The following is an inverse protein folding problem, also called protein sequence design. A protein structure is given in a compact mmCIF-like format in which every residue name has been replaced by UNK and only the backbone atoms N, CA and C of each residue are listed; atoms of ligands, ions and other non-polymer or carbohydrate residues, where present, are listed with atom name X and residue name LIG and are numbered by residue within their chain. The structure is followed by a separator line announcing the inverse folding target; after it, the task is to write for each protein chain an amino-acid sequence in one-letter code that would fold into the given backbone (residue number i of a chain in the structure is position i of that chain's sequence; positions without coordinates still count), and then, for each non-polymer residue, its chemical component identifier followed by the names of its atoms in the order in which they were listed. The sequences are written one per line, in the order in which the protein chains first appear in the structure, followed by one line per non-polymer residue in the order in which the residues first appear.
data_IF_832413086106
#
_entry.id   IF_832413086106
#
_cell.length_a   1.000
_cell.length_b   1.000
_cell.length_c   1.000
_cell.angle_alpha   90.00
_cell.angle_beta   90.00
_cell.angle_gamma   90.00
#
_symmetry.space_group_name_H-M   'P 1'
#
loop_
_entity.id
_entity.type
_entity.pdbx_description
1 polymer ?
#
# COMPACT_ATOMS: atom_id res chain seq x y z
N UNK A 1 54.47 -18.76 -27.38
CA UNK A 1 53.54 -20.00 -27.04
C UNK A 1 52.74 -20.34 -28.51
N UNK A 2 52.92 -22.06 -28.77
CA UNK A 2 52.59 -22.52 -29.82
C UNK A 2 50.76 -21.97 -29.63
N UNK A 3 50.16 -21.51 -30.63
CA UNK A 3 49.03 -21.29 -31.07
C UNK A 3 47.73 -22.20 -30.01
N UNK A 4 48.23 -23.50 -29.84
CA UNK A 4 47.32 -24.17 -29.17
C UNK A 4 47.20 -24.18 -27.80
N UNK A 5 48.15 -23.13 -27.41
CA UNK A 5 48.01 -22.46 -25.74
C UNK A 5 47.04 -21.31 -25.76
N UNK A 6 47.20 -20.37 -27.05
CA UNK A 6 46.50 -19.51 -27.03
C UNK A 6 44.92 -19.40 -26.89
N UNK A 7 44.30 -20.63 -27.85
CA UNK A 7 43.42 -21.27 -27.17
C UNK A 7 42.79 -21.49 -26.50
N UNK A 8 43.66 -22.49 -26.01
CA UNK A 8 42.94 -23.17 -24.94
C UNK A 8 43.09 -22.07 -23.57
N UNK A 9 43.39 -20.96 -23.17
CA UNK A 9 43.67 -19.52 -22.73
C UNK A 9 42.29 -18.97 -23.03
N UNK A 10 41.93 -18.59 -24.29
CA UNK A 10 40.61 -18.17 -24.36
C UNK A 10 39.85 -18.90 -24.21
N UNK A 11 39.39 -20.14 -24.21
CA UNK A 11 38.41 -21.05 -24.23
C UNK A 11 38.02 -21.08 -22.69
N UNK A 12 39.16 -21.26 -22.14
CA UNK A 12 39.13 -21.05 -20.36
C UNK A 12 38.38 -19.60 -19.81
N UNK A 13 39.04 -18.66 -20.75
CA UNK A 13 38.27 -17.38 -20.42
C UNK A 13 36.76 -17.20 -20.75
N UNK A 14 36.43 -17.84 -21.60
CA UNK A 14 34.90 -18.15 -22.16
C UNK A 14 33.94 -18.94 -20.93
N UNK A 15 34.82 -19.88 -20.52
CA UNK A 15 34.28 -21.28 -19.53
C UNK A 15 34.15 -19.70 -18.48
N UNK A 16 34.78 -19.54 -17.69
CA UNK A 16 34.97 -19.06 -16.38
C UNK A 16 33.89 -17.36 -16.85
N UNK A 17 33.68 -16.86 -17.79
CA UNK A 17 33.17 -15.71 -18.03
C UNK A 17 31.77 -16.60 -18.02
N UNK A 18 31.36 -17.71 -18.55
CA UNK A 18 29.93 -18.42 -18.97
C UNK A 18 29.88 -18.70 -17.79
N UNK A 19 30.92 -18.65 -16.62
CA UNK A 19 30.04 -19.87 -15.29
C UNK A 19 30.31 -18.78 -14.38
N UNK A 20 30.59 -17.42 -14.39
CA UNK A 20 30.67 -16.21 -13.48
C UNK A 20 29.20 -15.92 -13.92
N UNK A 21 28.28 -15.78 -15.34
CA UNK A 21 27.40 -15.37 -15.89
C UNK A 21 26.17 -16.00 -14.97
N UNK A 22 26.38 -17.54 -14.96
CA UNK A 22 25.95 -18.94 -14.41
C UNK A 22 25.51 -18.50 -13.10
N UNK A 23 27.05 -18.13 -12.38
CA UNK A 23 26.86 -18.12 -11.08
C UNK A 23 26.20 -16.58 -10.42
N UNK A 24 26.43 -15.39 -11.36
CA UNK A 24 25.65 -14.33 -11.12
C UNK A 24 24.12 -14.47 -11.03
N UNK A 25 23.67 -15.30 -12.26
CA UNK A 25 22.05 -15.62 -12.25
C UNK A 25 21.63 -16.67 -11.25
N UNK A 26 22.51 -17.38 -10.58
CA UNK A 26 22.00 -17.99 -9.40
C UNK A 26 22.47 -17.47 -8.58
N UNK A 27 23.87 -16.39 -7.61
CA UNK A 27 23.43 -15.96 -6.68
C UNK A 27 22.62 -14.56 -6.66
N UNK A 28 22.15 -14.42 -8.07
CA UNK A 28 20.78 -13.34 -8.22
C UNK A 28 19.29 -14.01 -7.17
N UNK A 29 19.35 -15.33 -7.77
CA UNK A 29 18.36 -16.11 -7.40
C UNK A 29 18.35 -16.38 -5.78
N UNK A 30 19.86 -16.61 -5.06
CA UNK A 30 19.62 -17.18 -3.77
C UNK A 30 19.45 -15.88 -2.67
N UNK A 31 19.55 -14.96 -2.83
CA UNK A 31 19.68 -13.95 -1.88
C UNK A 31 18.13 -13.22 -1.50
N UNK A 32 17.51 -13.74 -2.39
CA UNK A 32 15.81 -13.38 -2.26
C UNK A 32 15.08 -14.46 -1.17
N UNK A 33 14.96 -14.36 -0.19
CA UNK A 33 14.03 -15.18 0.45
C UNK A 33 12.81 -14.84 0.89
N UNK A 34 12.50 -14.96 -0.19
CA UNK A 34 10.96 -14.58 -0.86
C UNK A 34 10.22 -14.60 -1.90
N UNK A 35 10.11 -15.65 -2.74
CA UNK A 35 9.22 -15.76 -4.36
C UNK A 35 10.50 -16.16 -4.94
N UNK A 36 11.73 -16.46 -4.95
CA UNK A 36 12.80 -16.80 -5.34
C UNK A 36 12.20 -17.91 -6.48
N UNK A 37 11.81 -19.27 -5.64
CA UNK A 37 11.29 -20.77 -6.41
C UNK A 37 10.17 -20.41 -7.25
N UNK A 38 9.93 -19.57 -7.86
CA UNK A 38 8.93 -19.12 -8.73
C UNK A 38 9.34 -18.07 -9.89
N UNK A 39 10.35 -17.55 -9.61
CA UNK A 39 10.52 -16.57 -10.73
C UNK A 39 11.22 -17.10 -12.18
N UNK A 40 10.50 -16.87 -13.04
CA UNK A 40 10.91 -17.09 -14.36
C UNK A 40 11.11 -18.63 -14.66
N UNK A 41 10.13 -19.45 -13.77
CA UNK A 41 9.97 -21.01 -14.12
C UNK A 41 9.02 -21.42 -15.37
N UNK A 42 7.65 -20.31 -15.66
CA UNK A 42 6.34 -20.70 -16.08
C UNK A 42 6.65 -19.70 -17.69
N UNK A 43 5.99 -20.12 -18.57
CA UNK A 43 5.52 -19.11 -19.71
C UNK A 43 4.59 -18.42 -19.44
N UNK A 44 4.16 -17.42 -20.17
CA UNK A 44 2.84 -16.36 -20.18
C UNK A 44 1.87 -17.50 -21.01
N UNK A 45 1.98 -18.32 -21.76
CA UNK A 45 1.25 -18.99 -22.11
C UNK A 45 0.26 -20.24 -20.87
N UNK A 46 1.11 -20.37 -20.12
CA UNK A 46 0.94 -21.29 -18.76
C UNK A 46 -0.32 -20.65 -18.19
N UNK A 47 -0.75 -19.40 -18.36
CA UNK A 47 -1.68 -18.74 -17.58
C UNK A 47 -2.80 -18.20 -18.52
N UNK A 48 -4.09 -18.92 -18.10
CA UNK A 48 -5.05 -18.07 -19.23
C UNK A 48 -5.08 -16.51 -18.87
N UNK A 49 -5.70 -16.29 -20.31
CA UNK A 49 -6.19 -14.50 -20.04
C UNK A 49 -7.48 -14.53 -19.43
N UNK A 50 -7.62 -13.42 -18.27
CA UNK A 50 -8.89 -12.75 -17.53
C UNK A 50 -9.75 -12.76 -18.81
N UNK A 51 -9.71 -12.42 -19.85
CA UNK A 51 -11.12 -12.66 -21.17
C UNK A 51 -11.63 -13.80 -21.18
N UNK A 52 -10.83 -15.29 -21.23
CA UNK A 52 -11.23 -16.30 -21.26
C UNK A 52 -12.10 -16.81 -20.32
N UNK A 53 -12.32 -16.35 -18.99
CA UNK A 53 -12.49 -16.88 -17.93
C UNK A 53 -14.17 -16.07 -17.64
N UNK A 54 -13.59 -14.87 -18.24
CA UNK A 54 -15.30 -13.46 -18.57
C UNK A 54 -16.01 -13.64 -19.21
N UNK A 55 -15.77 -14.28 -20.55
CA UNK A 55 -16.32 -13.76 -21.66
C UNK A 55 -17.20 -14.75 -21.84
N UNK A 56 -17.72 -15.26 -21.03
CA UNK A 56 -18.92 -16.70 -21.37
C UNK A 56 -19.66 -17.20 -19.64
N UNK A 57 -18.59 -17.47 -18.98
CA UNK A 57 -18.79 -18.23 -18.13
C UNK A 57 -18.98 -17.11 -16.31
N UNK A 58 -17.39 -16.91 -15.96
CA UNK A 58 -17.56 -15.71 -15.04
C UNK A 58 -17.92 -14.74 -15.25
N UNK A 59 -18.64 -13.83 -15.74
CA UNK A 59 -18.95 -12.67 -16.89
C UNK A 59 -19.14 -11.59 -15.37
N UNK A 60 -19.68 -11.98 -13.83
CA UNK A 60 -19.53 -11.00 -12.86
C UNK A 60 -18.72 -10.61 -12.30
N UNK A 61 -17.75 -11.75 -12.06
CA UNK A 61 -16.50 -11.81 -11.55
C UNK A 61 -15.69 -11.35 -12.63
N UNK A 62 -15.52 -11.46 -13.60
CA UNK A 62 -14.56 -10.19 -14.79
C UNK A 62 -15.11 -8.93 -14.57
N UNK A 63 -16.21 -8.34 -14.54
CA UNK A 63 -16.88 -7.40 -14.74
C UNK A 63 -16.09 -6.50 -12.88
N UNK A 64 -16.16 -7.38 -12.15
CA UNK A 64 -15.59 -6.71 -10.66
C UNK A 64 -14.12 -7.03 -10.80
N UNK A 65 -13.75 -7.82 -11.39
CA UNK A 65 -12.11 -6.96 -11.73
C UNK A 65 -12.10 -6.08 -12.47
N UNK A 66 -12.26 -6.05 -13.51
CA UNK A 66 -12.12 -4.82 -14.11
C UNK A 66 -12.20 -3.33 -13.55
N UNK A 67 -12.57 -3.29 -11.90
CA UNK A 67 -13.27 -2.18 -11.42
C UNK A 67 -11.90 -2.56 -10.06
N UNK A 68 -11.42 -3.55 -9.67
CA UNK A 68 -10.91 -3.60 -8.65
C UNK A 68 -8.95 -2.97 -8.95
N UNK A 69 -8.86 -2.47 -7.88
CA UNK A 69 -6.83 -2.10 -8.05
C UNK A 69 -5.91 -2.54 -8.36
N UNK A 70 -6.14 -4.17 -7.77
CA UNK A 70 -5.07 -5.26 -8.25
C UNK A 70 -5.32 -5.70 -9.41
N UNK A 71 -6.23 -5.02 -10.59
CA UNK A 71 -6.32 -5.85 -12.13
C UNK A 71 -5.70 -4.57 -12.46
N UNK A 72 -5.34 -3.38 -11.53
CA UNK A 72 -4.25 -2.24 -12.47
C UNK A 72 -3.33 -1.95 -11.78
N UNK A 73 -2.78 -2.50 -10.76
CA UNK A 73 -1.83 -2.13 -10.44
C UNK A 73 -0.32 -1.98 -11.19
N UNK A 74 -0.37 -2.52 -12.25
CA UNK A 74 0.53 -2.32 -13.41
C UNK A 74 0.29 -1.35 -14.28
N UNK A 75 -0.78 -0.60 -14.63
CA UNK A 75 -0.95 0.45 -15.67
C UNK A 75 -1.71 1.60 -15.05
N UNK A 76 -2.02 1.68 -13.63
CA UNK A 76 -1.97 2.69 -13.21
C UNK A 76 -0.95 3.70 -12.89
N UNK A 77 -1.33 4.77 -13.47
CA UNK A 77 -0.18 6.23 -14.00
C UNK A 77 0.80 6.29 -12.93
N UNK A 78 0.59 6.11 -11.56
CA UNK A 78 1.47 6.39 -10.38
C UNK A 78 2.44 5.50 -10.54
N UNK A 79 1.62 4.29 -10.18
CA UNK A 79 2.48 2.84 -10.04
C UNK A 79 3.87 2.78 -11.32
N UNK A 80 3.00 2.86 -12.50
CA UNK A 80 4.08 2.56 -13.63
C UNK A 80 5.53 3.87 -13.09
N UNK A 81 4.94 5.01 -13.30
CA UNK A 81 5.97 6.44 -12.99
C UNK A 81 6.68 5.66 -11.86
N UNK A 82 6.46 5.39 -10.95
CA UNK A 82 7.32 5.21 -9.68
C UNK A 82 8.30 4.09 -10.46
N UNK A 83 7.76 2.78 -10.91
CA UNK A 83 8.11 1.91 -11.35
C UNK A 83 9.51 2.43 -12.43
N UNK A 84 9.13 2.93 -13.67
CA UNK A 84 9.61 2.86 -14.77
C UNK A 84 10.48 4.03 -14.49
N UNK A 85 10.37 5.30 -13.99
CA UNK A 85 11.24 6.48 -13.68
C UNK A 85 12.19 6.48 -12.47
N UNK A 86 11.66 5.95 -11.50
CA UNK A 86 12.23 5.84 -10.54
C UNK A 86 12.96 4.46 -9.74
N UNK A 87 12.02 3.19 -9.79
CA UNK A 87 12.60 2.14 -8.70
C UNK A 87 13.90 1.74 -10.19
N UNK A 88 13.58 1.50 -11.29
CA UNK A 88 14.29 0.97 -12.55
C UNK A 88 15.52 1.40 -12.61
N UNK A 89 15.44 3.14 -13.11
CA UNK A 89 16.67 3.81 -13.15
C UNK A 89 17.61 3.80 -11.76
N UNK A 90 16.82 3.59 -10.21
CA UNK A 90 17.91 3.26 -9.40
C UNK A 90 18.30 1.54 -9.60
N UNK A 91 17.88 0.81 -9.79
CA UNK A 91 17.87 -0.64 -9.76
C UNK A 91 19.03 -0.51 -10.51
N UNK A 92 19.09 -0.05 -11.52
CA UNK A 92 20.23 -0.25 -12.69
C UNK A 92 22.17 0.53 -11.86
N UNK A 93 21.27 1.62 -11.01
CA UNK A 93 23.18 2.37 -10.56
C UNK A 93 23.10 1.57 -9.09
N UNK A 94 22.62 1.14 -8.86
CA UNK A 94 23.05 0.54 -7.17
C UNK A 94 22.41 -1.08 -7.36
N UNK A 95 23.40 -1.62 -7.06
CA UNK A 95 23.63 -3.20 -6.48
C UNK A 95 23.09 -3.36 -5.60
N UNK A 96 22.81 -2.81 -4.39
CA UNK A 96 21.82 -3.03 -3.42
C UNK A 96 20.59 -3.23 -3.44
N UNK A 97 20.05 -2.37 -4.79
CA UNK A 97 18.22 -2.48 -5.09
C UNK A 97 18.27 -2.79 -6.81
N UNK A 98 19.26 -3.87 -6.89
CA UNK A 98 18.78 -4.26 -7.99
C UNK A 98 17.93 -5.51 -8.19
N UNK A 99 17.38 -6.03 -7.63
CA UNK A 99 16.12 -7.07 -7.59
C UNK A 99 14.84 -6.57 -7.72
N UNK A 100 14.39 -5.03 -7.18
CA UNK A 100 13.37 -4.34 -7.38
C UNK A 100 12.70 -4.59 -8.87
N UNK A 101 13.84 -4.61 -9.86
CA UNK A 101 13.34 -4.82 -11.53
C UNK A 101 12.26 -5.65 -11.76
N UNK A 102 12.77 -7.15 -11.05
CA UNK A 102 11.75 -8.27 -10.93
C UNK A 102 10.77 -8.44 -9.53
N UNK A 103 11.38 -8.04 -8.61
CA UNK A 103 10.61 -7.86 -7.15
C UNK A 103 9.22 -7.47 -7.43
N UNK A 104 9.48 -5.72 -7.59
CA UNK A 104 7.80 -5.11 -7.43
C UNK A 104 7.13 -6.32 -8.66
N UNK A 105 7.42 -6.69 -9.70
CA UNK A 105 6.53 -7.32 -10.34
C UNK A 105 5.86 -8.74 -9.95
N UNK A 106 6.77 -9.21 -9.18
CA UNK A 106 5.74 -10.56 -8.51
C UNK A 106 4.37 -10.00 -7.70
N UNK A 107 3.79 -8.86 -7.25
CA UNK A 107 2.67 -8.42 -6.46
C UNK A 107 2.07 -7.24 -7.61
N UNK A 108 2.94 -6.80 -8.62
CA UNK A 108 1.92 -5.90 -9.89
C UNK A 108 2.35 -6.25 -11.01
N UNK A 109 2.74 -7.24 -11.83
CA UNK A 109 2.58 -8.16 -12.89
C UNK A 109 3.17 -9.83 -12.67
N UNK A 110 2.31 -10.11 -11.92
CA UNK A 110 2.58 -11.62 -11.30
C UNK A 110 3.18 -12.23 -12.87
N UNK A 111 2.51 -12.37 -13.67
CA UNK A 111 2.50 -13.18 -14.69
C UNK A 111 3.86 -12.93 -15.38
N UNK A 112 4.32 -11.76 -15.49
CA UNK A 112 5.48 -11.26 -16.17
C UNK A 112 6.76 -11.94 -15.03
N UNK A 113 6.65 -11.89 -13.82
CA UNK A 113 7.49 -12.09 -13.53
C UNK A 113 7.51 -13.59 -13.59
N UNK A 114 6.57 -14.24 -13.26
CA UNK A 114 6.44 -16.14 -13.29
C UNK A 114 7.26 -16.38 -14.33
N UNK A 115 7.39 -15.41 -15.71
CA UNK A 115 7.91 -16.07 -16.57
C UNK A 115 9.16 -15.12 -17.53
N UNK A 116 9.83 -14.34 -16.20
CA UNK A 116 11.11 -13.84 -16.48
C UNK A 116 11.19 -12.71 -17.16
N UNK A 117 10.05 -12.05 -17.49
CA UNK A 117 9.95 -10.86 -18.37
C UNK A 117 9.85 -9.30 -17.43
N UNK A 118 11.16 -9.35 -16.97
CA UNK A 118 11.42 -8.04 -15.63
C UNK A 118 12.67 -7.27 -15.71
N UNK A 119 12.63 -6.32 -16.43
CA UNK A 119 11.20 -4.94 -16.32
C UNK A 119 10.19 -5.58 -17.78
N UNK A 120 8.76 -5.89 -17.53
CA UNK A 120 7.98 -5.49 -18.79
C UNK A 120 7.90 -4.70 -19.64
N UNK A 121 7.55 -4.51 -20.64
CA UNK A 121 6.91 -3.52 -21.76
C UNK A 121 6.22 -2.83 -21.64
N UNK A 122 6.36 -1.35 -21.26
CA UNK A 122 5.66 0.01 -20.42
C UNK A 122 3.96 -0.70 -20.94
N UNK A 123 3.42 -0.23 -20.00
CA UNK A 123 1.87 -0.07 -20.16
C UNK A 123 1.06 0.02 -21.61
N UNK A 124 1.42 1.26 -22.34
CA UNK A 124 0.88 1.57 -23.55
C UNK A 124 1.73 0.81 -24.60
N UNK A 125 2.42 -0.02 -24.48
CA UNK A 125 3.02 -1.19 -25.95
C UNK A 125 1.81 -2.01 -25.78
N UNK A 126 0.83 -2.60 -24.38
CA UNK A 126 -0.29 -3.29 -24.53
C UNK A 126 0.58 -4.93 -23.77
N UNK A 127 1.31 -5.08 -23.00
CA UNK A 127 1.72 -6.18 -23.20
C UNK A 127 0.95 -7.12 -22.06
N UNK A 128 1.09 -8.11 -21.94
CA UNK A 128 0.68 -9.05 -20.90
C UNK A 128 0.54 -8.87 -19.47
N UNK A 129 1.84 -7.82 -19.29
CA UNK A 129 1.66 -7.35 -18.11
C UNK A 129 0.54 -6.97 -17.44
N UNK A 130 -0.19 -6.05 -18.05
CA UNK A 130 -1.31 -5.51 -18.18
C UNK A 130 -2.51 -5.79 -17.71
N UNK A 131 -2.76 -7.22 -17.67
CA UNK A 131 -3.25 -7.89 -17.07
C UNK A 131 -3.01 -8.12 -15.44
N UNK A 132 -1.76 -7.24 -14.85
CA UNK A 132 -1.78 -6.96 -13.13
C UNK A 132 -1.57 -8.66 -12.59
N UNK A 133 -2.38 -8.36 -11.39
CA UNK A 133 -3.20 -9.77 -10.60
C UNK A 133 -4.22 -10.21 -11.49
N UNK A 134 -4.38 -11.17 -12.34
CA UNK A 134 -5.03 -11.83 -13.04
C UNK A 134 -5.97 -13.14 -11.94
N UNK A 135 -7.22 -13.73 -12.83
CA UNK A 135 -7.69 -14.40 -12.45
C UNK A 135 -7.06 -16.08 -12.23
N UNK A 136 -6.18 -16.21 -13.06
CA UNK A 136 -5.36 -17.19 -13.09
C UNK A 136 -4.14 -16.86 -12.25
N UNK A 137 -3.78 -15.79 -11.79
CA UNK A 137 -2.58 -16.11 -10.75
C UNK A 137 -3.10 -16.18 -9.54
N UNK A 138 -4.24 -15.96 -8.84
CA UNK A 138 -4.98 -16.23 -7.77
C UNK A 138 -5.66 -17.87 -7.78
N UNK A 139 -6.20 -18.31 -9.00
CA UNK A 139 -6.79 -19.56 -8.99
C UNK A 139 -5.68 -20.85 -9.05
N UNK A 140 -4.55 -20.54 -9.28
CA UNK A 140 -3.47 -21.49 -9.57
C UNK A 140 -2.35 -21.58 -8.38
N UNK A 141 -2.68 -20.59 -7.21
CA UNK A 141 -1.69 -20.96 -6.59
C UNK A 141 -2.66 -22.23 -5.44
N UNK A 142 -1.39 -23.22 -5.04
CA UNK A 142 -1.27 -24.45 -4.24
C UNK A 142 -0.70 -24.11 -3.02
N UNK A 143 0.13 -23.07 -2.65
CA UNK A 143 0.64 -22.67 -1.37
C UNK A 143 1.86 -22.02 -1.53
N UNK A 144 2.44 -21.78 0.10
CA UNK A 144 3.11 -20.48 0.42
C UNK A 144 4.31 -21.23 0.82
N UNK A 145 5.56 -20.70 0.03
CA UNK A 145 6.79 -20.93 0.56
C UNK A 145 7.59 -20.31 1.85
N UNK A 146 7.51 -21.16 2.47
CA UNK A 146 7.81 -20.41 4.18
C UNK A 146 7.10 -20.35 4.74
N UNK A 147 7.21 -19.61 6.07
CA UNK A 147 6.11 -19.61 7.14
C UNK A 147 5.75 -18.65 7.10
N UNK A 148 5.65 -17.08 6.37
CA UNK A 148 5.54 -16.32 6.78
C UNK A 148 4.92 -15.60 5.39
N UNK A 149 4.01 -15.44 4.72
CA UNK A 149 3.94 -14.65 3.48
C UNK A 149 4.25 -13.26 3.02
N UNK A 150 5.14 -13.52 1.83
CA UNK A 150 6.19 -12.18 1.57
C UNK A 150 6.97 -12.03 0.57
N UNK A 151 6.96 -10.93 -0.36
CA UNK A 151 7.35 -10.74 -1.55
C UNK A 151 7.06 -12.01 -2.66
N UNK A 152 5.62 -12.45 -3.06
CA UNK A 152 5.35 -13.17 -3.82
C UNK A 152 5.72 -14.57 -3.61
N UNK A 153 5.98 -14.75 -2.25
CA UNK A 153 6.65 -16.67 -2.27
C UNK A 153 5.03 -17.15 -2.45
N UNK A 154 4.55 -17.44 -3.26
CA UNK A 154 3.26 -18.34 -3.73
C UNK A 154 3.87 -19.71 -4.22
N UNK A 155 3.65 -20.76 -4.05
CA UNK A 155 3.71 -21.71 -4.75
C UNK A 155 2.76 -21.83 -6.17
N UNK A 156 3.12 -21.42 -7.21
CA UNK A 156 1.63 -21.37 -8.68
C UNK A 156 2.07 -22.21 -8.94
N UNK A 157 0.80 -23.13 -9.39
CA UNK A 157 0.65 -24.23 -10.60
C UNK A 157 -0.01 -24.22 -11.60
N UNK A 158 -0.13 -23.46 -12.27
CA UNK A 158 -0.66 -23.00 -13.74
C UNK A 158 -0.97 -24.20 -14.76
N UNK A 159 -2.32 -23.68 -15.23
CA UNK A 159 -2.72 -25.00 -16.11
C UNK A 159 -4.29 -25.36 -15.89
N UNK A 160 -4.70 -26.58 -16.07
CA UNK A 160 -6.34 -27.15 -16.71
C UNK A 160 -6.76 -27.22 -14.63
N UNK A 161 -6.31 -26.45 -13.46
CA UNK A 161 -6.47 -26.95 -12.56
C UNK A 161 -7.01 -25.51 -12.27
N UNK A 162 -7.80 -25.36 -11.58
CA UNK A 162 -8.13 -23.82 -10.92
C UNK A 162 -8.78 -24.52 -9.64
N UNK A 163 -8.46 -23.89 -8.48
CA UNK A 163 -8.61 -23.86 -7.41
C UNK A 163 -9.57 -22.40 -6.61
N UNK A 164 -10.46 -23.00 -6.32
CA UNK A 164 -11.35 -22.38 -5.15
C UNK A 164 -11.76 -22.99 -4.15
N UNK A 165 -13.17 -22.30 -2.94
CA UNK A 165 -13.45 -22.08 -1.86
C UNK A 165 -14.33 -23.20 -1.55
N UNK A 166 -15.15 -24.00 -2.71
CA UNK A 166 -16.15 -25.28 -2.86
C UNK A 166 -15.54 -26.70 -3.02
N UNK A 167 -16.63 -27.22 -2.73
CA UNK A 167 -15.81 -28.57 -3.25
C UNK A 167 -17.63 -29.28 -4.14
N UNK A 168 -16.81 -30.33 -4.59
CA UNK A 168 -18.05 -31.19 -5.61
C UNK A 168 -18.40 -30.01 -6.86
N UNK A 169 -17.50 -29.40 -7.26
CA UNK A 169 -17.85 -28.13 -8.68
C UNK A 169 -17.23 -28.99 -9.39
N UNK A 170 -18.59 -29.14 -10.13
CA UNK A 170 -17.67 -29.82 -11.89
C UNK A 170 -18.04 -28.61 -12.94
N UNK A 171 -16.63 -28.66 -13.49
CA UNK A 171 -16.72 -27.57 -14.49
C UNK A 171 -16.64 -28.14 -16.26
N UNK A 172 -17.27 -28.39 -17.28
CA UNK A 172 -16.57 -28.65 -18.41
C UNK A 172 -15.04 -28.32 -19.04
N UNK A 173 -14.74 -27.05 -18.79
CA UNK A 173 -14.02 -26.18 -18.81
C UNK A 173 -12.32 -26.53 -18.47
N UNK A 174 -12.78 -26.61 -17.21
CA UNK A 174 -11.49 -27.01 -16.38
C UNK A 174 -11.83 -27.58 -15.25
N UNK A 175 -10.32 -28.22 -14.63
CA UNK A 175 -10.67 -29.16 -13.26
C UNK A 175 -10.84 -28.07 -11.82
N UNK A 176 -11.40 -27.90 -10.75
CA UNK A 176 -11.83 -27.77 -10.30
C UNK A 176 -11.36 -28.35 -8.70
N UNK A 177 -10.22 -28.11 -7.49
CA UNK A 177 -10.08 -28.07 -6.53
C UNK A 177 -10.42 -26.98 -5.17
N UNK A 178 -10.83 -27.69 -4.23
CA UNK A 178 -10.92 -27.50 -3.15
C UNK A 178 -9.31 -26.26 -2.69
N UNK A 179 -9.15 -25.22 -1.82
CA UNK A 179 -7.91 -24.71 -1.43
C UNK A 179 -8.60 -23.80 -0.22
N UNK A 180 -8.29 -24.20 0.87
CA UNK A 180 -8.64 -23.69 2.13
C UNK A 180 -7.52 -22.34 2.29
N UNK A 181 -6.45 -22.50 1.44
CA UNK A 181 -5.33 -21.33 1.27
C UNK A 181 -5.98 -19.99 1.26
N UNK A 182 -7.20 -20.39 -0.19
CA UNK A 182 -8.22 -18.59 -0.75
C UNK A 182 -8.94 -18.16 0.53
N UNK A 183 -8.96 -18.70 1.76
CA UNK A 183 -10.02 -18.45 2.71
C UNK A 183 -9.80 -18.06 3.80
N UNK A 184 -8.19 -17.57 3.77
CA UNK A 184 -7.17 -17.60 4.86
C UNK A 184 -5.94 -15.74 4.84
N UNK A 185 -6.36 -15.30 5.39
CA UNK A 185 -5.31 -14.01 5.31
C UNK A 185 -4.19 -14.28 5.17
N UNK A 186 -3.44 -15.32 5.40
CA UNK A 186 -2.23 -16.08 4.65
C UNK A 186 -1.88 -15.70 3.27
N UNK A 187 -2.67 -16.08 2.55
CA UNK A 187 -3.27 -15.83 1.13
C UNK A 187 -3.08 -14.32 0.86
N UNK A 188 -3.35 -13.46 1.22
CA UNK A 188 -3.10 -12.07 0.72
C UNK A 188 -1.54 -11.27 1.27
N UNK A 189 -1.39 -12.25 1.94
CA UNK A 189 -0.13 -11.57 2.93
C UNK A 189 1.19 -11.79 2.02
N UNK A 190 1.02 -12.85 0.77
CA UNK A 190 2.18 -12.42 -0.27
C UNK A 190 2.59 -11.55 -0.63
N UNK A 191 1.16 -10.97 -0.98
CA UNK A 191 1.60 -9.64 -1.67
C UNK A 191 1.27 -8.13 -0.48
N UNK A 192 0.65 -8.35 0.25
CA UNK A 192 0.64 -7.24 1.49
C UNK A 192 1.38 -8.02 2.76
N UNK A 193 2.47 -8.29 2.39
CA UNK A 193 3.48 -8.02 3.63
C UNK A 193 5.05 -8.07 2.32
N UNK A 194 5.96 -7.12 2.47
CA UNK A 194 6.67 -6.96 1.96
C UNK A 194 8.00 -6.44 2.52
N UNK A 195 9.19 -7.04 2.25
CA UNK A 195 10.55 -6.54 2.71
C UNK A 195 11.19 -5.67 1.74
N UNK A 196 11.83 -4.54 2.11
CA UNK A 196 12.87 -3.77 1.28
C UNK A 196 13.99 -4.62 1.23
N UNK A 197 15.24 -4.41 0.24
CA UNK A 197 16.27 -4.82 0.16
C UNK A 197 17.24 -4.71 1.03
N UNK A 198 16.80 -4.04 2.00
CA UNK A 198 17.52 -3.64 3.63
C UNK A 198 16.76 -4.85 4.58
N UNK A 199 15.90 -5.31 4.22
CA UNK A 199 15.04 -6.10 5.04
C UNK A 199 14.32 -6.08 6.14
N UNK A 200 13.86 -4.38 6.00
CA UNK A 200 12.83 -3.92 6.78
C UNK A 200 11.48 -4.02 6.26
N UNK A 201 10.51 -4.42 6.76
CA UNK A 201 9.73 -4.30 6.20
C UNK A 201 7.97 -3.46 6.29
N UNK A 202 8.36 -2.78 5.04
CA UNK A 202 8.11 -1.60 4.36
C UNK A 202 6.12 -1.92 3.75
N UNK A 203 5.89 -3.32 4.01
CA UNK A 203 4.29 -3.61 4.07
C UNK A 203 4.26 -4.55 5.14
N UNK A 204 3.16 -4.30 5.61
CA UNK A 204 2.95 -5.16 7.06
C UNK A 204 1.56 -5.55 7.40
N UNK A 205 0.87 -5.06 6.47
CA UNK A 205 -0.52 -5.32 6.45
C UNK A 205 -1.66 -6.55 6.83
N UNK A 206 -0.93 -7.66 6.42
CA UNK A 206 -1.02 -9.04 7.17
C UNK A 206 -0.45 -9.59 8.23
N UNK A 207 0.32 -8.78 8.53
CA UNK A 207 0.84 -9.06 9.73
C UNK A 207 0.67 -7.92 10.74
N UNK A 208 0.30 -7.20 10.76
CA UNK A 208 -0.47 -6.09 11.16
C UNK A 208 -1.77 -6.87 12.01
N UNK A 209 -2.60 -7.31 10.64
CA UNK A 209 -4.19 -8.00 11.19
C UNK A 209 -3.70 -9.35 12.08
N UNK A 210 -2.75 -10.24 11.93
CA UNK A 210 -2.22 -11.49 12.19
C UNK A 210 -1.89 -10.81 13.98
N UNK A 211 -1.43 -10.13 14.53
CA UNK A 211 -1.03 -9.36 15.88
C UNK A 211 -2.53 -8.78 16.16
N UNK A 212 -3.28 -8.50 15.50
CA UNK A 212 -4.51 -7.83 16.13
C UNK A 212 -5.53 -8.81 16.81
N UNK A 213 -6.35 -7.95 17.22
CA UNK A 213 -7.65 -9.07 17.92
C UNK A 213 -8.64 -9.85 16.46
N UNK A 214 -9.08 -9.07 15.52
CA UNK A 214 -9.81 -9.84 14.27
C UNK A 214 -9.19 -10.89 13.82
N UNK A 215 -7.97 -11.27 13.99
CA UNK A 215 -7.14 -12.70 13.70
C UNK A 215 -7.41 -14.35 14.65
N UNK A 216 -7.46 -13.28 16.11
CA UNK A 216 -7.50 -13.95 17.20
C UNK A 216 -9.45 -14.46 17.21
N UNK A 217 -10.10 -13.36 16.85
CA UNK A 217 -11.39 -13.81 16.16
C UNK A 217 -12.04 -14.47 15.12
N UNK A 218 -10.92 -15.14 14.32
CA UNK A 218 -11.16 -15.77 13.60
C UNK A 218 -11.67 -14.65 12.28
N UNK A 219 -11.62 -13.72 12.08
CA UNK A 219 -11.91 -12.75 10.86
C UNK A 219 -11.01 -12.22 9.81
N UNK A 220 -11.21 -13.41 8.99
CA UNK A 220 -9.86 -12.87 7.72
C UNK A 220 -10.42 -11.69 6.91
N UNK A 221 -9.08 -11.23 6.10
CA UNK A 221 -8.99 -10.73 4.96
C UNK A 221 -10.39 -9.95 4.36
N UNK A 222 -10.96 -11.64 3.70
CA UNK A 222 -11.91 -12.26 3.09
C UNK A 222 -13.09 -11.43 3.37
N UNK A 223 -13.47 -11.55 5.13
CA UNK A 223 -14.80 -10.67 5.22
C UNK A 223 -15.02 -9.90 5.26
N UNK A 224 -14.13 -8.78 5.34
CA UNK A 224 -14.76 -7.19 4.71
C UNK A 224 -13.80 -6.68 3.26
N UNK A 225 -12.86 -7.76 2.65
CA UNK A 225 -12.57 -7.20 1.18
C UNK A 225 -12.97 -7.91 0.22
N UNK A 226 -13.83 -9.23 0.75
CA UNK A 226 -14.58 -10.27 -0.43
C UNK A 226 -16.22 -10.21 0.45
N UNK A 227 -16.81 -9.38 0.39
CA UNK A 227 -18.46 -9.10 1.35
C UNK A 227 -19.18 -10.32 0.39
N UNK A 228 -19.99 -11.30 0.95
CA UNK A 228 -20.46 -12.60 0.15
C UNK A 228 -22.07 -11.98 0.15
N UNK A 229 -22.41 -12.39 -1.12
CA UNK A 229 -23.88 -11.83 -1.85
C UNK A 229 -24.74 -12.84 -2.18
N UNK A 230 -26.24 -13.55 -2.51
CA UNK A 230 -26.42 -14.43 -3.21
C UNK A 230 -25.73 -14.20 -4.32
N UNK A 231 -25.74 -15.46 -5.52
CA UNK A 231 -25.57 -15.46 -6.69
C UNK A 231 -25.19 -16.68 -7.05
N UNK A 232 -24.58 -16.54 -8.30
CA UNK A 232 -23.85 -18.16 -9.31
C UNK A 232 -22.27 -17.91 -9.25
N UNK A 233 -21.52 -18.38 -9.28
CA UNK A 233 -20.09 -18.38 -9.30
C UNK A 233 -19.87 -18.58 -11.04
N UNK A 234 -20.68 -18.99 -11.38
CA UNK A 234 -20.59 -18.55 -13.22
C UNK A 234 -22.43 -18.71 -13.70
N UNK A 235 -21.95 -18.24 -15.41
CA UNK A 235 -23.28 -18.42 -16.29
C UNK A 235 -24.00 -19.87 -15.66
N UNK A 236 -23.42 -20.43 -15.80
CA UNK A 236 -24.30 -21.97 -15.59
C UNK A 236 -24.37 -22.61 -14.43
N UNK A 237 -23.47 -21.56 -13.36
CA UNK A 237 -23.66 -22.78 -11.77
C UNK A 237 -24.74 -22.70 -11.08
N UNK A 238 -24.67 -23.26 -10.25
CA UNK A 238 -25.87 -23.86 -9.29
C UNK A 238 -25.90 -21.85 -8.47
N UNK A 239 -27.19 -21.57 -7.62
CA UNK A 239 -26.89 -20.51 -6.64
C UNK A 239 -26.90 -20.42 -5.61
N UNK A 240 -26.32 -20.01 -5.02
CA UNK A 240 -25.53 -19.80 -3.74
C UNK A 240 -25.84 -18.67 -2.83
N UNK A 241 -26.01 -18.59 -1.60
CA UNK A 241 -26.40 -17.66 -0.35
C UNK A 241 -25.03 -16.50 -0.25
N UNK A 242 -23.93 -17.29 -0.54
CA UNK A 242 -22.80 -16.70 0.08
C UNK A 242 -21.32 -16.88 -1.30
N UNK A 243 -21.40 -15.73 -2.51
CA UNK A 243 -20.72 -15.80 -3.56
C UNK A 243 -19.64 -14.49 -2.81
N UNK A 244 -18.45 -14.78 -2.87
CA UNK A 244 -17.96 -14.13 -2.14
C UNK A 244 -17.36 -12.85 -3.55
N UNK A 245 -17.47 -11.32 -3.23
CA UNK A 245 -17.60 -10.53 -4.31
C UNK A 245 -15.81 -10.42 -4.83
N UNK A 246 -15.33 -9.84 -5.48
CA UNK A 246 -13.97 -9.51 -6.42
C UNK A 246 -13.46 -8.04 -6.62
N UNK A 247 -14.40 -7.46 -5.55
CA UNK A 247 -13.87 -5.95 -5.83
C UNK A 247 -12.29 -5.46 -5.04
N UNK A 248 -12.81 -6.05 -4.46
CA UNK A 248 -11.22 -6.00 -3.09
C UNK A 248 -11.19 -4.49 -2.92
N UNK A 249 -12.68 -3.48 -2.18
CA UNK A 249 -12.02 -2.13 -1.68
C UNK A 249 -11.84 -1.80 -0.92
N UNK A 250 -10.66 -0.72 -0.56
CA UNK A 250 -9.30 -0.60 -0.25
C UNK A 250 -9.43 0.82 -0.05
N UNK A 251 -8.32 1.09 0.24
CA UNK A 251 -7.74 2.87 0.39
C UNK A 251 -7.85 3.56 -0.73
N UNK A 252 -8.37 3.32 -1.50
CA UNK A 252 -8.73 3.79 -2.79
C UNK A 252 -10.36 4.14 -3.02
N UNK A 253 -11.18 3.46 -2.34
CA UNK A 253 -12.32 3.52 -1.98
C UNK A 253 -12.78 4.49 -1.37
N UNK A 254 -13.18 5.79 -0.77
CA UNK A 254 -13.93 6.45 -0.36
C UNK A 254 -14.47 5.92 1.05
N UNK A 255 -15.76 4.73 0.35
CA UNK A 255 -16.97 3.93 1.19
C UNK A 255 -16.27 2.98 1.78
N UNK A 256 -14.84 2.95 1.48
CA UNK A 256 -14.12 1.46 2.82
C UNK A 256 -13.37 2.92 3.45
N UNK A 257 -12.87 4.19 3.39
CA UNK A 257 -12.18 4.89 3.91
C UNK A 257 -12.86 5.63 4.88
N UNK A 258 -14.23 6.01 4.85
CA UNK A 258 -15.08 7.26 5.59
C UNK A 258 -15.63 6.12 6.43
N UNK A 259 -15.48 6.69 7.80
CA UNK A 259 -16.02 6.16 9.10
C UNK A 259 -15.21 5.34 9.91
N UNK A 260 -13.86 5.01 9.14
CA UNK A 260 -13.37 3.81 9.35
C UNK A 260 -12.64 4.57 11.16
N UNK A 261 -12.48 5.67 11.98
CA UNK A 261 -11.76 6.48 12.55
C UNK A 261 -12.86 7.27 13.01
N UNK A 262 -13.68 6.50 14.47
CA UNK A 262 -14.32 7.72 15.25
C UNK A 262 -14.07 9.06 15.92
N UNK A 263 -15.04 9.89 15.72
CA UNK A 263 -13.70 11.47 16.67
C UNK A 263 -14.87 11.94 17.25
N UNK A 264 -14.27 12.39 18.44
CA UNK A 264 -14.85 12.85 19.43
C UNK A 264 -14.27 14.36 19.97
N UNK A 265 -15.09 15.34 20.31
CA UNK A 265 -13.82 16.56 20.78
C UNK A 265 -14.60 17.17 22.24
N UNK A 266 -13.76 17.51 23.39
CA UNK A 266 -14.10 17.39 24.94
C UNK A 266 -13.33 18.43 25.13
N UNK A 267 -14.03 19.97 25.12
CA UNK A 267 -13.58 20.70 26.21
C UNK A 267 -13.38 20.80 27.16
N UNK A 268 -12.48 21.40 27.63
CA UNK A 268 -12.22 21.54 29.71
C UNK A 268 -13.23 22.91 29.97
N UNK A 269 -13.77 23.34 29.42
CA UNK A 269 -14.47 24.78 29.37
C UNK A 269 -15.58 25.25 28.63
N UNK A 270 -16.83 24.89 28.73
CA UNK A 270 -17.58 25.73 27.70
C UNK A 270 -17.89 27.02 27.73
N UNK A 271 -17.53 27.86 28.30
CA UNK A 271 -17.94 29.54 28.53
C UNK A 271 -16.46 29.87 29.12
N UNK A 272 -15.87 31.09 28.37
CA UNK A 272 -14.66 31.24 28.27
C UNK A 272 -14.71 32.40 28.19
N UNK A 273 -13.57 33.28 28.25
CA UNK A 273 -13.29 34.98 28.51
C UNK A 273 -11.84 34.94 27.03
N UNK A 274 -11.41 36.18 26.05
CA UNK A 274 -10.65 36.10 25.52
C UNK A 274 -9.31 36.89 26.47
N UNK A 275 -8.31 35.67 26.10
CA UNK A 275 -7.07 35.53 27.01
C UNK A 275 -6.63 34.33 27.70
N UNK A 276 -7.76 33.84 27.31
CA UNK A 276 -7.78 32.64 28.27
C UNK A 276 -7.56 31.32 27.36
N UNK A 277 -6.66 30.12 28.00
CA UNK A 277 -6.79 29.11 27.82
C UNK A 277 -7.42 28.14 27.69
N UNK A 278 -8.12 27.34 26.33
CA UNK A 278 -8.86 26.06 26.54
C UNK A 278 -8.03 25.21 26.30
N UNK A 279 -8.42 24.06 26.72
CA UNK A 279 -7.44 22.65 26.30
C UNK A 279 -8.57 21.81 25.67
N UNK A 280 -8.53 21.61 24.81
CA UNK A 280 -9.55 20.59 23.68
C UNK A 280 -9.09 19.08 23.63
N UNK A 281 -9.57 18.33 23.87
CA UNK A 281 -9.57 16.90 24.00
C UNK A 281 -9.99 16.55 23.26
N UNK A 282 -8.96 15.44 21.94
CA UNK A 282 -9.98 14.78 20.79
C UNK A 282 -10.00 13.41 20.84
N UNK A 283 -10.76 12.48 20.92
CA UNK A 283 -10.77 11.02 21.19
C UNK A 283 -10.98 10.51 19.84
N UNK A 284 -10.37 9.92 19.35
CA UNK A 284 -10.22 8.97 18.03
C UNK A 284 -10.36 7.57 17.72
N UNK A 285 -10.99 7.00 17.81
CA UNK A 285 -10.85 5.53 17.70
C UNK A 285 -11.28 4.41 16.26
N UNK A 286 -10.02 3.71 16.01
CA UNK A 286 -10.49 3.38 14.82
C UNK A 286 -10.99 1.86 15.21
N UNK A 287 -12.51 2.23 14.41
CA UNK A 287 -13.46 1.32 14.90
C UNK A 287 -13.74 0.06 13.44
N UNK A 288 -13.19 0.29 12.68
CA UNK A 288 -13.50 -0.62 11.13
C UNK A 288 -12.63 -1.34 10.89
N UNK A 289 -10.92 -1.10 11.13
CA UNK A 289 -10.20 -1.65 10.29
C UNK A 289 -9.16 -2.70 11.13
N UNK A 290 -9.01 -3.81 10.40
CA UNK A 290 -8.57 -4.95 10.85
C UNK A 290 -7.09 -4.78 11.47
N UNK A 291 -6.67 -4.07 10.81
CA UNK A 291 -4.79 -3.85 10.46
C UNK A 291 -5.00 -2.21 10.87
N UNK A 292 -3.81 -1.90 10.68
CA UNK A 292 -3.45 -0.69 10.99
C UNK A 292 -3.78 0.44 9.81
N UNK A 293 -4.19 1.85 10.34
CA UNK A 293 -4.82 2.98 9.03
C UNK A 293 -4.04 3.80 9.78
N UNK A 294 -3.54 4.33 8.21
CA UNK A 294 -3.35 3.75 6.83
C UNK A 294 -2.74 2.48 7.20
N UNK A 295 -2.31 1.43 5.81
CA UNK A 295 -2.00 0.43 5.59
C UNK A 295 -1.56 0.39 4.24
N UNK A 296 -0.59 -0.39 3.75
CA UNK A 296 -0.11 -1.08 2.76
C UNK A 296 1.25 -0.31 2.33
N UNK A 297 1.29 0.88 1.43
CA UNK A 297 2.67 1.89 1.04
C UNK A 297 1.80 2.80 2.23
N UNK A 298 1.99 2.93 3.59
CA UNK A 298 2.08 3.41 4.61
C UNK A 298 2.89 4.51 4.22
N UNK A 299 4.15 5.03 3.86
CA UNK A 299 4.68 5.91 3.31
C UNK A 299 4.22 7.63 2.45
N UNK A 300 3.35 6.82 1.92
CA UNK A 300 2.94 7.34 0.99
C UNK A 300 1.25 7.88 1.15
N UNK A 301 0.77 7.27 2.48
CA UNK A 301 -0.63 7.72 2.75
C UNK A 301 -0.56 8.68 3.85
N UNK A 302 -1.26 9.85 3.59
CA UNK A 302 -1.53 10.61 4.65
C UNK A 302 -2.87 10.64 5.07
N UNK A 303 -3.01 10.51 6.53
CA UNK A 303 -4.37 10.62 7.82
C UNK A 303 -3.71 12.02 8.53
N UNK A 304 -4.70 12.91 8.77
CA UNK A 304 -3.66 13.63 9.61
C UNK A 304 -5.78 14.14 10.76
N UNK A 305 -5.35 14.76 11.67
CA UNK A 305 -6.59 15.65 12.37
C UNK A 305 -6.21 17.55 11.78
N UNK A 306 -6.80 17.84 11.36
CA UNK A 306 -7.22 19.33 11.19
C UNK A 306 -8.14 19.63 12.90
N UNK A 307 -7.78 20.58 13.29
CA UNK A 307 -8.58 21.12 13.94
C UNK A 307 -8.89 22.98 14.07
N UNK A 308 -10.14 23.62 14.03
CA UNK A 308 -10.21 24.53 13.70
C UNK A 308 -11.33 24.96 14.82
N UNK A 309 -11.39 26.63 15.35
CA UNK A 309 -12.07 27.50 16.03
C UNK A 309 -13.02 28.29 15.05
N UNK A 310 -14.07 28.40 14.84
CA UNK A 310 -14.79 29.07 13.95
C UNK A 310 -16.09 30.53 15.06
N UNK A 311 -15.94 31.21 14.99
CA UNK A 311 -16.58 32.79 15.62
C UNK A 311 -17.98 32.71 15.42
N UNK A 312 -18.72 34.55 15.79
CA UNK A 312 -20.11 34.27 16.00
C UNK A 312 -19.89 34.91 14.11
N UNK A 313 -18.77 35.32 13.92
CA UNK A 313 -18.55 36.45 11.90
C UNK A 313 -18.18 34.78 11.39
N UNK A 314 -17.88 34.16 11.49
CA UNK A 314 -17.61 32.69 10.44
C UNK A 314 -15.93 33.32 10.36
N UNK A 315 -15.17 34.08 11.33
CA UNK A 315 -13.86 34.03 11.05
C UNK A 315 -12.95 32.33 12.02
N UNK A 316 -12.57 31.92 10.46
CA UNK A 316 -11.57 31.20 10.94
C UNK A 316 -10.07 30.83 12.01
N UNK A 317 -10.18 29.81 12.88
CA UNK A 317 -8.71 30.13 13.41
C UNK A 317 -8.22 28.63 13.82
N UNK A 318 -6.77 28.22 13.46
CA UNK A 318 -6.48 27.33 13.32
C UNK A 318 -5.65 26.64 14.18
N UNK A 319 -6.29 25.54 15.12
CA UNK A 319 -5.69 25.17 16.05
C UNK A 319 -4.06 24.37 15.78
N UNK A 320 -3.69 24.33 17.12
CA UNK A 320 -2.07 23.37 16.82
C UNK A 320 -2.22 22.96 17.49
N UNK A 321 -1.51 21.55 17.40
CA UNK A 321 -1.78 20.27 18.42
C UNK A 321 -0.54 20.35 19.47
N UNK A 322 -0.77 20.15 20.95
CA UNK A 322 1.04 20.24 21.71
C UNK A 322 1.46 19.02 21.50
N UNK A 323 2.69 19.99 21.26
CA UNK A 323 3.84 18.93 21.13
C UNK A 323 4.31 18.18 22.25
N UNK A 324 3.82 18.38 23.30
CA UNK A 324 4.42 17.74 25.05
C UNK A 324 3.78 15.79 24.67
N UNK A 325 4.35 14.96 23.69
CA UNK A 325 4.10 13.72 23.63
C UNK A 325 4.94 12.92 23.66
N UNK A 326 6.08 12.60 23.15
CA UNK A 326 6.73 11.08 22.69
C UNK A 326 8.19 11.71 22.05
N UNK A 327 8.88 10.72 21.89
CA UNK A 327 9.56 10.78 21.04
C UNK A 327 9.55 10.14 19.32
N UNK A 328 10.05 11.31 19.05
CA UNK A 328 9.75 10.97 17.02
C UNK A 328 8.71 11.78 16.87
N UNK A 329 8.02 12.42 17.40
CA UNK A 329 6.69 13.52 17.63
C UNK A 329 6.60 14.64 16.64
N UNK A 330 8.07 15.21 16.35
CA UNK A 330 8.36 15.85 15.30
C UNK A 330 7.75 15.50 14.13
N UNK A 331 8.01 14.12 13.35
CA UNK A 331 7.98 13.60 12.20
C UNK A 331 5.90 13.21 12.21
N UNK A 332 5.29 13.31 13.46
CA UNK A 332 3.89 13.40 13.51
C UNK A 332 3.27 14.88 13.51
N UNK A 333 3.54 15.47 13.34
CA UNK A 333 3.67 17.31 12.92
C UNK A 333 3.29 17.47 12.24
N UNK A 334 2.61 18.42 11.21
CA UNK A 334 2.67 18.85 9.69
C UNK A 334 4.11 20.21 9.96
N UNK A 335 4.66 19.88 9.37
CA UNK A 335 5.97 21.36 9.19
C UNK A 335 5.81 21.60 7.50
N UNK A 336 7.18 22.83 7.36
CA UNK A 336 7.24 23.27 5.81
C UNK A 336 8.40 21.91 5.57
N UNK A 337 8.86 21.52 6.31
CA UNK A 337 10.49 20.73 6.31
C UNK A 337 10.61 19.65 4.92
N UNK A 338 11.23 19.92 3.89
CA UNK A 338 11.74 18.67 2.80
C UNK A 338 12.10 17.69 3.29
N UNK A 339 11.35 16.73 2.96
CA UNK A 339 11.72 14.94 2.99
C UNK A 339 12.16 14.31 1.88
N UNK A 340 11.54 14.32 0.69
CA UNK A 340 11.31 13.49 -0.13
C UNK A 340 12.87 13.77 -1.36
N UNK A 341 14.09 13.30 -0.90
CA UNK A 341 15.24 13.67 -1.68
C UNK A 341 16.11 13.03 -2.23
N UNK A 342 16.01 11.92 -1.59
CA UNK A 342 16.65 10.80 -2.43
C UNK A 342 15.66 10.53 -3.43
N UNK A 343 14.70 10.71 -4.63
CA UNK A 343 14.20 10.58 -5.46
C UNK A 343 15.15 11.33 -6.72
N UNK A 344 15.53 12.39 -6.18
CA UNK A 344 16.47 12.93 -7.18
C UNK A 344 17.72 12.11 -7.60
N UNK A 345 18.10 11.51 -7.20
CA UNK A 345 19.15 10.50 -7.18
C UNK A 345 19.06 9.51 -8.28
N UNK A 346 18.08 8.38 -8.30
CA UNK A 346 17.32 7.91 -9.47
C UNK A 346 17.57 8.33 -10.83
N UNK A 347 17.27 9.85 -10.20
CA UNK A 347 16.95 10.60 -11.91
C UNK A 347 18.13 11.38 -11.78
N UNK A 348 19.38 11.19 -11.72
CA UNK A 348 20.92 12.24 -11.08
C UNK A 348 20.02 13.48 -11.75
N UNK A 349 19.35 14.09 -10.47
CA UNK A 349 19.24 15.26 -10.67
C UNK A 349 20.03 15.70 -9.29
N UNK A 350 21.29 16.49 -10.01
CA UNK A 350 22.23 17.18 -9.15
C UNK A 350 21.63 18.70 -8.19
N UNK A 351 20.64 18.93 -8.70
CA UNK A 351 20.14 20.02 -8.12
C UNK A 351 19.23 20.22 -7.64
N UNK A 352 18.46 18.74 -7.04
CA UNK A 352 17.40 18.40 -6.90
C UNK A 352 17.26 18.69 -5.27
N UNK A 353 16.79 19.54 -4.74
CA UNK A 353 16.45 20.01 -2.92
C UNK A 353 15.56 19.06 -2.27
N UNK A 354 14.85 18.42 -3.16
CA UNK A 354 13.82 17.67 -2.50
C UNK A 354 12.46 17.75 -2.53
N UNK A 355 11.09 17.45 -2.04
CA UNK A 355 9.70 17.72 -2.23
C UNK A 355 9.48 18.04 -0.73
N UNK A 356 8.86 19.16 -0.53
CA UNK A 356 7.61 19.09 1.09
C UNK A 356 7.40 17.32 1.28
N UNK A 357 7.35 17.46 2.56
CA UNK A 357 6.90 16.38 3.19
C UNK A 357 5.89 15.68 3.28
N UNK A 358 4.65 16.89 3.01
CA UNK A 358 3.21 16.69 3.11
C UNK A 358 2.07 17.79 2.80
N UNK A 359 2.59 18.53 2.55
CA UNK A 359 1.78 19.99 2.04
C UNK A 359 0.55 20.27 3.20
N UNK A 360 0.51 20.13 3.89
CA UNK A 360 -0.52 20.16 4.80
C UNK A 360 -0.65 21.01 6.26
N UNK A 361 -1.83 21.74 6.56
CA UNK A 361 -0.90 23.27 7.32
C UNK A 361 -0.41 23.04 8.62
N UNK A 362 0.15 23.77 8.79
CA UNK A 362 1.05 23.39 9.74
C UNK A 362 0.47 23.14 11.36
N UNK A 363 1.24 22.25 11.91
CA UNK A 363 1.15 22.18 13.30
C UNK A 363 -0.36 21.02 13.31
N UNK A 364 -0.99 20.52 12.12
CA UNK A 364 -1.70 19.49 12.48
C UNK A 364 -0.98 18.15 12.61
N UNK A 365 -1.79 17.72 13.62
CA UNK A 365 -1.26 16.48 13.92
C UNK A 365 -1.65 15.04 12.45
N UNK A 366 -0.39 14.65 12.45
CA UNK A 366 -0.24 13.55 11.07
C UNK A 366 -0.32 12.34 11.88
N UNK A 367 -1.12 11.51 11.18
CA UNK A 367 -0.83 10.03 11.81
C UNK A 367 0.06 8.85 10.63
N UNK A 368 1.18 8.83 10.93
CA UNK A 368 2.17 8.13 9.85
C UNK A 368 3.04 7.04 11.00
N UNK A 369 3.36 6.33 9.84
CA UNK A 369 5.00 5.60 10.15
C UNK A 369 6.29 6.31 8.91
N UNK A 370 6.95 7.31 9.53
CA UNK A 370 7.88 7.30 8.48
C UNK A 370 8.83 6.35 8.39
N UNK A 371 9.17 6.10 6.75
CA UNK A 371 10.41 5.41 6.08
C UNK A 371 11.59 6.29 5.80
N UNK A 372 12.90 5.65 6.02
CA UNK A 372 14.33 6.66 6.07
C UNK A 372 15.09 5.91 5.49
N UNK A 373 15.59 6.28 4.40
CA UNK A 373 16.21 6.16 3.44
C UNK A 373 18.25 5.22 4.05
N UNK A 374 19.02 5.11 3.43
CA UNK A 374 20.31 4.79 4.19
C UNK A 374 21.14 5.97 5.20
N UNK A 375 20.76 6.88 3.99
CA UNK A 375 20.83 8.48 4.38
C UNK A 375 20.38 9.20 5.67
N UNK A 376 19.19 8.36 6.06
CA UNK A 376 18.43 9.03 7.42
C UNK A 376 17.22 9.97 6.92
N UNK A 377 17.20 10.01 5.58
CA UNK A 377 16.22 11.19 4.67
C UNK A 377 14.46 10.03 4.50
N UNK A 378 13.94 10.76 5.04
CA UNK A 378 12.51 10.46 4.45
C UNK A 378 11.79 10.15 3.29
N UNK A 379 11.85 9.08 3.49
CA UNK A 379 11.60 8.42 1.61
C UNK A 379 10.29 7.96 1.14
N UNK A 380 9.94 7.89 0.06
CA UNK A 380 8.78 7.44 -0.25
C UNK A 380 8.94 6.11 -0.77
N UNK A 381 10.40 6.17 -1.34
CA UNK A 381 10.48 4.90 -2.13
C UNK A 381 10.80 3.32 -1.66
N UNK A 382 10.02 2.88 -1.31
CA UNK A 382 9.54 1.31 -0.08
C UNK A 382 11.52 0.56 -0.45
N UNK A 383 11.75 0.22 -1.68
CA UNK A 383 12.60 -0.51 -2.09
C UNK A 383 14.19 0.11 -1.77
N UNK A 384 13.91 1.55 -1.22
CA UNK A 384 15.24 2.27 -0.79
C UNK A 384 15.19 2.80 0.67
N UNK A 385 14.14 1.62 1.54
CA UNK A 385 13.90 2.04 2.60
C UNK A 385 14.78 1.38 3.67
N UNK A 386 15.73 2.18 4.53
CA UNK A 386 16.50 1.32 5.50
C UNK A 386 16.31 1.23 6.99
N UNK A 387 15.55 1.90 6.96
CA UNK A 387 14.86 2.21 8.76
C UNK A 387 13.39 2.76 8.62
N UNK A 388 12.76 2.40 10.02
CA UNK A 388 11.40 3.26 9.97
C UNK A 388 11.46 4.10 10.98
N UNK A 389 10.77 5.16 10.89
CA UNK A 389 10.80 6.12 12.21
C UNK A 389 9.33 5.78 13.57
N UNK A 390 9.11 6.57 13.96
CA UNK A 390 7.66 6.05 15.31
C UNK A 390 6.27 6.35 14.51
N UNK A 391 6.02 4.33 14.74
CA UNK A 391 4.92 4.42 14.20
C UNK A 391 3.52 4.83 14.64
N UNK A 392 2.85 6.09 14.43
CA UNK A 392 1.55 6.82 15.22
C UNK A 392 0.35 6.05 14.20
N UNK A 393 0.70 5.49 13.63
CA UNK A 393 -0.89 4.86 12.60
C UNK A 393 -1.71 4.49 13.83
N UNK A 394 -2.47 4.26 13.10
CA UNK A 394 -3.75 3.79 13.93
C UNK A 394 -3.62 2.58 14.05
N UNK A 395 -4.00 1.33 15.67
CA UNK A 395 -3.99 0.06 15.45
C UNK A 395 -5.39 -0.35 15.48
N UNK A 396 -5.40 -2.07 15.24
CA UNK A 396 -6.77 -2.12 15.27
C UNK A 396 -7.81 -1.77 16.85
N UNK A 397 -8.91 -1.01 16.65
CA UNK A 397 -9.51 -1.08 17.75
C UNK A 397 -8.83 0.12 19.08
N UNK A 398 -7.95 0.62 18.57
CA UNK A 398 -6.82 1.53 18.93
C UNK A 398 -7.55 2.82 19.60
N UNK A 399 -7.48 3.07 20.68
CA UNK A 399 -8.22 4.86 21.04
C UNK A 399 -6.71 5.67 21.17
N UNK A 400 -6.68 6.68 20.02
CA UNK A 400 -5.67 7.92 20.38
C UNK A 400 -6.72 9.14 20.59
N UNK A 401 -5.71 9.76 21.99
CA UNK A 401 -5.87 10.51 22.36
C UNK A 401 -5.49 12.25 22.04
N UNK A 402 -5.29 13.19 21.49
CA UNK A 402 -5.04 14.29 21.11
C UNK A 402 -5.15 15.39 21.62
N UNK A 403 -4.35 16.41 22.00
CA UNK A 403 -4.58 17.43 23.25
C UNK A 403 -4.03 19.00 22.29
N UNK A 404 -5.11 19.83 21.80
CA UNK A 404 -4.89 21.02 21.34
C UNK A 404 -5.05 22.39 22.29
N UNK A 405 -4.24 23.22 22.79
CA UNK A 405 -4.44 23.90 23.85
C UNK A 405 -4.40 25.41 22.98
N UNK A 406 -5.75 26.30 22.94
CA UNK A 406 -6.09 27.39 22.33
C UNK A 406 -6.23 28.44 23.09
N UNK A 407 -5.13 29.13 23.21
CA UNK A 407 -5.24 30.56 23.77
C UNK A 407 -6.22 31.65 22.88
N UNK A 408 -7.24 31.97 23.37
CA UNK A 408 -8.46 32.84 22.84
C UNK A 408 -7.90 34.18 22.19
N UNK A 409 -8.18 34.35 21.05
CA UNK A 409 -7.70 35.38 21.06
C UNK A 409 -8.43 36.97 21.54
N UNK A 410 -7.80 37.99 21.50
CA UNK A 410 -8.33 39.38 22.47
C UNK A 410 -9.09 39.96 21.26
N UNK A 411 -8.90 39.34 19.91
CA UNK A 411 -9.73 39.95 18.40
C UNK A 411 -10.85 38.78 18.33
N UNK A 412 -11.31 37.68 19.00
CA UNK A 412 -12.29 37.23 18.66
C UNK A 412 -13.36 37.52 18.63
N UNK A 413 -14.48 37.78 17.71
CA UNK A 413 -16.08 37.97 18.17
C UNK A 413 -16.75 37.05 19.46
N UNK A 414 -17.29 37.96 20.30
CA UNK A 414 -18.56 37.40 20.85
C UNK A 414 -19.40 36.35 20.69
N UNK A 415 -19.57 35.80 21.84
CA UNK A 415 -21.16 34.72 21.44
C UNK A 415 -20.73 33.56 21.05
N UNK A 416 -21.30 32.82 20.17
CA UNK A 416 -21.02 31.16 20.21
C UNK A 416 -19.89 30.85 18.97
N UNK A 417 -18.63 29.95 19.60
CA UNK A 417 -17.56 29.49 18.68
C UNK A 417 -17.83 28.12 18.10
N UNK A 418 -17.79 27.54 17.21
CA UNK A 418 -18.18 26.25 16.80
C UNK A 418 -16.48 25.68 16.70
N UNK A 419 -15.78 24.75 17.70
CA UNK A 419 -14.83 24.28 17.65
C UNK A 419 -14.86 22.92 16.33
N UNK A 420 -14.32 22.88 15.11
CA UNK A 420 -14.36 21.39 14.54
C UNK A 420 -13.08 21.28 14.15
N UNK A 421 -13.37 19.66 14.28
CA UNK A 421 -12.12 19.13 14.03
C UNK A 421 -12.63 17.86 12.77
N UNK A 422 -11.71 17.50 11.96
CA UNK A 422 -11.67 16.76 10.52
C UNK A 422 -10.36 15.90 10.59
N UNK A 423 -11.08 14.77 10.43
CA UNK A 423 -10.19 13.50 10.37
C UNK A 423 -9.95 13.05 8.95
N UNK A 424 -8.67 13.64 8.08
CA UNK A 424 -8.53 13.97 6.30
C UNK A 424 -7.75 12.75 6.13
N UNK A 425 -7.81 12.27 4.76
CA UNK A 425 -7.09 11.37 4.45
C UNK A 425 -6.52 11.72 2.59
N UNK A 426 -5.45 11.46 2.79
CA UNK A 426 -5.34 11.45 1.17
C UNK A 426 -4.25 10.15 0.80
N UNK A 427 -4.82 9.93 -0.44
CA UNK A 427 -3.71 8.65 -0.91
C UNK A 427 -2.55 8.77 -1.69
N UNK A 428 -2.34 9.61 -2.06
CA UNK A 428 -1.06 10.38 -2.05
C UNK A 428 -0.69 11.99 -1.42
N UNK A 429 0.52 12.25 -1.13
CA UNK A 429 0.76 13.42 -0.36
C UNK A 429 0.26 14.89 -1.76
N UNK A 430 0.26 15.65 -1.71
CA UNK A 430 -0.19 16.05 -2.41
C UNK A 430 1.03 17.02 -3.33
N UNK A 431 1.92 17.18 -3.11
CA UNK A 431 3.26 17.57 -3.31
C UNK A 431 3.90 16.60 -4.02
N UNK A 432 3.83 15.12 -3.61
CA UNK A 432 4.52 14.48 -4.12
C UNK A 432 3.95 13.92 -5.48
N UNK A 433 2.08 14.04 -5.78
CA UNK A 433 1.58 14.09 -7.43
C UNK A 433 1.72 14.69 -7.88
N UNK A 434 2.17 16.07 -7.27
CA UNK A 434 2.89 17.33 -8.33
C UNK A 434 4.23 16.97 -8.65
N UNK A 435 4.75 16.68 -8.19
CA UNK A 435 6.42 16.21 -8.78
C UNK A 435 6.18 15.14 -9.51
N UNK A 436 5.51 13.98 -8.95
CA UNK A 436 5.60 12.77 -10.09
C UNK A 436 4.54 13.17 -11.06
N UNK A 437 3.77 14.46 -11.48
CA UNK A 437 2.94 14.68 -12.51
C UNK A 437 1.68 13.44 -13.03
N UNK A 438 1.28 13.40 -12.11
CA UNK A 438 -0.03 12.39 -11.73
C UNK A 438 -1.43 13.33 -11.49
N UNK A 439 -2.41 12.79 -12.44
CA UNK A 439 -3.56 13.34 -12.01
C UNK A 439 -4.05 13.71 -10.61
N UNK A 440 -4.64 14.78 -10.29
CA UNK A 440 -4.60 15.72 -8.59
C UNK A 440 -5.92 14.65 -8.01
N UNK A 441 -6.27 14.03 -8.84
CA UNK A 441 -7.67 13.06 -8.02
C UNK A 441 -6.90 11.85 -7.28
N UNK A 442 -5.55 11.80 -7.31
CA UNK A 442 -5.04 10.81 -6.49
C UNK A 442 -4.81 11.62 -5.25
N UNK A 443 -4.60 12.89 -5.20
CA UNK A 443 -4.20 13.50 -3.91
C UNK A 443 -5.22 14.04 -3.64
N UNK A 444 -6.78 13.96 -3.61
CA UNK A 444 -7.78 13.94 -3.28
C UNK A 444 -8.68 13.78 -1.66
N UNK A 445 -8.28 15.13 -1.19
CA UNK A 445 -8.69 14.23 -0.02
C UNK A 445 -10.03 13.95 0.45
N UNK A 446 -10.68 12.54 1.36
CA UNK A 446 -11.06 11.98 1.73
C UNK A 446 -11.21 12.47 3.48
N UNK A 447 -12.36 13.28 3.63
CA UNK A 447 -12.51 13.20 5.13
C UNK A 447 -13.48 11.70 5.35
N UNK A 448 -12.51 11.16 6.34
CA UNK A 448 -12.64 9.68 7.32
C UNK A 448 -13.43 10.19 8.45
N UNK A 449 -13.57 11.35 9.30
CA UNK A 449 -14.95 11.55 10.24
C UNK A 449 -14.53 12.95 10.27
N UNK A 450 -15.54 13.85 10.95
CA UNK A 450 -15.75 14.86 11.75
C UNK A 450 -16.70 15.13 12.91
N UNK A 451 -16.51 15.93 14.00
CA UNK A 451 -17.48 16.14 14.72
C UNK A 451 -17.33 17.76 15.15
N UNK A 452 -17.96 18.16 15.71
CA UNK A 452 -18.50 19.73 16.31
C UNK A 452 -18.66 19.59 17.45
N UNK A 453 -17.84 20.59 18.16
CA UNK A 453 -18.82 21.18 19.56
C UNK A 453 -19.00 23.00 19.37
N UNK A 454 -19.62 23.16 20.58
CA UNK A 454 -19.96 24.48 20.66
C UNK A 454 -19.06 24.93 22.24
N UNK A 455 -18.56 26.08 21.91
CA UNK A 455 -18.51 26.88 23.08
C UNK A 455 -18.79 28.74 22.93
N UNK A 456 -19.31 28.95 23.98
CA UNK A 456 -19.43 30.66 24.16
C UNK A 456 -18.08 31.64 24.90
N UNK A 457 -18.17 32.38 23.95
CA UNK A 457 -16.97 33.32 24.39
C UNK A 457 -17.58 34.97 25.10
N UNK A 458 -17.63 34.74 26.29
CA UNK A 458 -18.16 36.10 26.82
C UNK A 458 -17.37 37.59 26.44
#
# INVERSE_FOLDING_TARGET
MPYYQKQLIVLILIVMLLSSFIVVEKVFAQNTKGGDAAYAIFKYEDFEKPQACGSSCHIDFYQQWLQMMMSQCYTHHWDEIEYFNLAVPHADKDPKVAEVKAGCNGCHAPVAFLSGDTPPPKPHLKPRANESVSCDVCHTVTGIDGDIPFNFNFISNPGRVKYGNRTGVVSPYHETKKSELLTKGEFCGACHNEKSPYGIWVKSTQLEWKEGPYYKEGIQCQTCHMPVTPGRNSLMGEEHDNIAQHLFHGAHDPGKVKGTVELRIHPDFRESEPGEEIKLTIVLFNAKTGHKFPTGSAEERMLWLHVEAVDSKGKIFHLKVDKKGFPGEEYTISSNELAYQDMGIPLNLKDFKGIQRDGIPLGNRIFRMPYFDPQGRMTIMQWNTASLGYDYRFGPRETKIETFKWLIPDNIEPGEVIIKAVLNYQKLPTPVAEYLNVPMEEAEIIVVNMHETKIVIE
#
